data_IF_728130677850
#
_entry.id   IF_728130677850
#
_cell.length_a   1.000
_cell.length_b   1.000
_cell.length_c   1.000
_cell.angle_alpha   90.00
_cell.angle_beta   90.00
_cell.angle_gamma   90.00
#
_symmetry.space_group_name_H-M   'P 1'
#
loop_
_entity.id
_entity.type
_entity.pdbx_description
1 polymer ?
#
# COMPACT_ATOMS: atom_id res chain seq x y z
N UNK A 1 -16.22 15.51 -3.25
CA UNK A 1 -16.01 15.35 -3.61
C UNK A 1 -15.56 14.65 -4.07
N UNK A 2 -15.49 13.77 -4.12
CA UNK A 2 -14.24 12.88 -3.97
C UNK A 2 -13.71 12.87 -5.16
N UNK A 3 -11.93 12.05 -4.95
CA UNK A 3 -11.57 12.38 -6.13
C UNK A 3 -11.84 11.35 -6.72
N UNK A 4 -11.50 11.67 -7.81
CA UNK A 4 -11.18 10.51 -8.96
C UNK A 4 -9.64 10.04 -8.47
N UNK A 5 -9.41 9.04 -7.74
CA UNK A 5 -8.30 8.00 -7.81
C UNK A 5 -8.66 7.22 -8.89
N UNK A 6 -6.94 7.02 -9.43
CA UNK A 6 -7.09 5.87 -10.66
C UNK A 6 -7.37 4.47 -9.90
N UNK A 7 -7.69 3.86 -10.57
CA UNK A 7 -7.85 2.36 -10.21
C UNK A 7 -6.88 1.89 -8.58
N UNK A 8 -7.54 1.26 -7.55
CA UNK A 8 -6.77 0.48 -7.06
C UNK A 8 -7.16 -1.10 -6.57
N UNK A 9 -5.76 -1.39 -6.33
CA UNK A 9 -5.74 -3.06 -6.23
C UNK A 9 -5.29 -3.37 -4.57
N UNK A 10 -6.30 -3.92 -4.28
CA UNK A 10 -5.84 -3.68 -2.26
C UNK A 10 -5.21 -5.42 -2.22
N UNK A 11 -3.83 -5.66 -1.90
CA UNK A 11 -4.03 -6.91 -1.31
C UNK A 11 -4.05 -7.73 -0.59
N UNK A 12 -4.49 -9.17 -0.35
CA UNK A 12 -4.61 -9.66 1.09
C UNK A 12 -4.52 -8.94 2.42
N UNK A 13 -3.14 -8.54 2.31
CA UNK A 13 -2.94 -8.05 3.68
C UNK A 13 -3.13 -6.89 4.17
N UNK A 14 -3.29 -5.94 3.22
CA UNK A 14 -3.85 -4.99 3.37
C UNK A 14 -5.28 -4.65 3.68
N UNK A 15 -6.37 -6.00 3.15
CA UNK A 15 -7.38 -5.58 2.80
C UNK A 15 -7.56 -6.57 4.28
N UNK A 16 -7.47 -7.05 4.49
CA UNK A 16 -7.16 -7.84 5.68
C UNK A 16 -7.24 -7.18 7.38
N UNK A 17 -6.06 -6.27 7.06
CA UNK A 17 -6.13 -5.49 8.30
C UNK A 17 -6.81 -4.58 8.05
N UNK A 18 -7.24 -3.97 7.12
CA UNK A 18 -8.26 -2.66 7.38
C UNK A 18 -9.90 -3.99 7.60
N UNK A 19 -10.34 -4.70 7.35
CA UNK A 19 -11.05 -5.54 7.87
C UNK A 19 -11.33 -5.41 9.06
N UNK A 20 -10.10 -5.67 9.62
CA UNK A 20 -10.13 -5.94 11.30
C UNK A 20 -9.57 -5.03 12.04
N UNK A 21 -9.51 -3.55 11.58
CA UNK A 21 -9.56 -2.57 12.65
C UNK A 21 -10.62 -1.96 12.79
N UNK A 22 -10.73 -1.06 13.96
CA UNK A 22 -11.84 -0.72 14.66
C UNK A 22 -12.22 0.79 13.44
N UNK A 23 -13.71 1.28 13.99
CA UNK A 23 -13.71 2.02 12.99
C UNK A 23 -13.02 3.39 12.49
N UNK A 24 -12.15 3.70 13.70
CA UNK A 24 -12.23 5.33 13.37
C UNK A 24 -10.52 5.01 12.56
N UNK A 25 -9.93 3.90 12.76
CA UNK A 25 -8.59 3.47 12.13
C UNK A 25 -8.79 3.31 10.62
N UNK A 26 -10.43 2.26 10.22
CA UNK A 26 -10.62 2.28 8.97
C UNK A 26 -10.55 3.61 8.49
N UNK A 27 -11.67 4.73 8.91
CA UNK A 27 -11.74 5.97 8.37
C UNK A 27 -10.14 6.43 8.27
N UNK A 28 -9.42 6.44 8.71
CA UNK A 28 -7.98 7.71 9.10
C UNK A 28 -7.36 6.45 7.77
N UNK A 29 -7.25 5.25 7.29
CA UNK A 29 -6.54 4.10 6.35
C UNK A 29 -7.34 4.69 5.06
N UNK A 30 -8.50 4.99 4.89
CA UNK A 30 -9.33 5.33 3.86
C UNK A 30 -8.89 6.49 3.44
N UNK A 31 -8.24 7.44 4.36
CA UNK A 31 -7.67 8.83 3.83
C UNK A 31 -6.61 9.13 3.44
N UNK A 32 -5.73 7.86 4.23
CA UNK A 32 -3.93 7.58 3.53
C UNK A 32 -4.43 7.67 2.35
N UNK A 33 -4.99 6.43 1.95
CA UNK A 33 -4.98 5.56 0.90
C UNK A 33 -5.18 6.77 -0.54
N UNK A 34 -6.34 7.82 0.11
CA UNK A 34 -6.78 8.95 -0.85
C UNK A 34 -5.54 10.21 -1.18
N UNK A 35 -4.61 10.17 0.02
CA UNK A 35 -3.65 11.01 0.02
C UNK A 35 -2.42 10.42 -1.02
N UNK A 36 -1.99 8.94 -0.81
CA UNK A 36 -1.19 8.37 -1.94
C UNK A 36 -2.00 8.68 -3.53
N UNK A 37 -3.43 8.45 -3.25
CA UNK A 37 -3.82 8.39 -4.78
C UNK A 37 -3.64 9.61 -5.75
N UNK A 38 -3.92 10.79 -4.82
CA UNK A 38 -3.60 12.55 -4.94
C UNK A 38 -2.25 12.20 -5.52
N UNK A 39 -1.14 11.64 -4.70
CA UNK A 39 -0.23 11.91 -5.24
C UNK A 39 0.88 10.63 -5.03
N UNK A 40 1.08 9.81 -6.40
CA UNK A 40 1.53 8.22 -6.04
C UNK A 40 3.19 8.39 -5.20
N UNK A 41 3.86 9.66 -5.28
CA UNK A 41 5.04 9.53 -5.31
C UNK A 41 5.45 9.85 -3.76
N UNK A 42 4.21 10.15 -2.87
CA UNK A 42 4.84 11.24 -1.67
C UNK A 42 5.12 9.54 -0.75
N UNK A 43 4.92 8.46 -1.11
CA UNK A 43 5.46 7.45 0.04
C UNK A 43 7.55 7.53 -0.54
N UNK A 44 7.77 7.08 0.77
CA UNK A 44 9.70 7.10 0.39
C UNK A 44 9.53 5.44 -0.41
N UNK A 45 10.30 5.93 -1.23
CA UNK A 45 11.04 4.57 -2.43
C UNK A 45 11.82 3.86 -1.82
N UNK A 46 11.66 2.62 -1.66
CA UNK A 46 12.43 1.42 -1.08
C UNK A 46 13.38 1.03 -2.14
N UNK A 47 14.60 0.44 -1.43
CA UNK A 47 15.72 -0.01 -2.69
C UNK A 47 15.81 -1.87 -1.50
N UNK A 48 16.78 -2.47 -2.53
CA UNK A 48 16.92 -4.02 -1.90
C UNK A 48 15.82 -5.07 -2.40
N UNK A 49 15.59 -5.29 -1.11
CA UNK A 49 14.49 -6.24 -1.14
C UNK A 49 13.03 -5.58 -1.35
N UNK A 50 13.02 -4.60 -1.37
CA UNK A 50 11.88 -3.66 -1.71
C UNK A 50 11.77 -3.03 -2.77
N UNK A 51 12.58 -3.35 -3.64
CA UNK A 51 12.72 -2.26 -4.37
C UNK A 51 11.09 -2.19 -5.19
N UNK A 52 11.21 -1.13 -5.51
CA UNK A 52 9.84 -0.40 -6.38
C UNK A 52 8.80 -0.80 -5.37
N UNK A 53 8.61 -0.77 -4.02
CA UNK A 53 7.44 -0.56 -3.39
C UNK A 53 7.99 1.06 -2.69
N UNK A 54 6.50 1.66 -2.31
CA UNK A 54 7.11 2.93 -1.60
C UNK A 54 6.23 3.08 -0.42
N UNK A 55 6.98 3.44 0.83
CA UNK A 55 5.96 3.40 1.90
C UNK A 55 5.43 5.32 2.38
N UNK A 56 4.45 4.94 2.56
CA UNK A 56 3.70 6.22 3.33
C UNK A 56 3.51 6.26 4.67
N UNK A 57 3.92 7.14 5.49
CA UNK A 57 3.34 7.08 7.05
C UNK A 57 2.42 7.88 6.96
N UNK A 58 1.86 7.76 8.14
CA UNK A 58 0.68 8.69 9.15
C UNK A 58 0.74 8.04 10.41
N UNK A 59 0.60 9.39 11.34
CA UNK A 59 0.42 9.26 12.50
C UNK A 59 -1.59 9.47 12.68
N UNK A 60 -1.83 8.24 13.67
CA UNK A 60 -3.55 8.28 14.19
C UNK A 60 -3.31 7.96 15.70
N UNK A 61 -3.84 8.31 16.60
CA UNK A 61 -4.30 7.79 18.07
C UNK A 61 -2.39 7.82 18.41
N UNK A 62 -1.63 9.05 18.12
CA UNK A 62 -0.57 8.84 18.72
C UNK A 62 0.54 7.01 18.38
N UNK A 63 0.22 7.12 17.38
CA UNK A 63 0.84 5.79 16.72
C UNK A 63 1.39 6.31 15.37
N UNK A 64 2.27 5.42 15.38
CA UNK A 64 3.17 5.59 13.46
C UNK A 64 2.39 4.57 12.42
N UNK A 65 1.55 4.55 11.73
CA UNK A 65 1.16 3.27 10.57
C UNK A 65 1.87 3.67 9.45
N UNK A 66 1.87 2.62 8.46
CA UNK A 66 2.98 2.49 7.22
C UNK A 66 2.12 1.96 6.57
N UNK A 67 2.11 2.68 5.28
CA UNK A 67 1.01 1.72 3.88
C UNK A 67 2.21 1.60 2.88
N UNK A 68 2.38 0.04 3.08
CA UNK A 68 2.97 -0.18 1.70
C UNK A 68 2.30 -0.41 0.07
N UNK A 69 3.00 0.28 -1.10
CA UNK A 69 2.23 0.44 -2.15
C UNK A 69 2.82 0.49 -3.19
N UNK A 70 2.74 -0.19 -4.39
CA UNK A 70 3.43 0.00 -5.69
C UNK A 70 2.97 1.24 -6.61
N UNK A 71 3.70 2.38 -6.97
CA UNK A 71 2.74 3.77 -7.97
C UNK A 71 2.73 3.09 -9.17
N UNK A 72 1.79 3.39 -10.03
CA UNK A 72 1.78 2.79 -11.39
C UNK A 72 3.02 2.92 -11.95
N UNK A 73 3.51 2.27 -13.60
CA UNK A 73 3.95 2.58 -14.10
C UNK A 73 3.85 3.81 -15.06
N UNK A 74 5.29 4.29 -15.51
CA UNK A 74 5.29 5.53 -15.92
C UNK A 74 4.85 5.35 -17.57
N UNK A 75 5.08 4.39 -18.36
CA UNK A 75 4.89 4.21 -19.62
C UNK A 75 3.47 3.35 -20.09
N UNK A 76 2.53 3.28 -19.05
CA UNK A 76 1.73 2.25 -19.08
C UNK A 76 0.19 3.76 -19.73
N UNK A 77 -0.41 3.21 -20.53
CA UNK A 77 -1.86 4.14 -20.58
C UNK A 77 -2.81 5.02 -19.43
N UNK A 78 -3.10 6.06 -19.01
CA UNK A 78 -4.08 6.32 -17.97
C UNK A 78 -4.48 5.54 -17.84
N UNK A 79 -5.97 4.75 -18.70
CA UNK A 79 -6.68 4.06 -18.20
C UNK A 79 -6.26 2.76 -17.84
N UNK A 80 -5.49 2.82 -17.51
CA UNK A 80 -4.79 1.30 -17.32
C UNK A 80 -3.89 1.67 -15.94
N UNK A 81 -3.89 2.56 -15.77
CA UNK A 81 -2.98 2.98 -14.32
C UNK A 81 -3.47 2.30 -13.00
N UNK A 82 -3.09 1.69 -12.09
CA UNK A 82 -3.12 0.94 -11.12
C UNK A 82 -2.02 1.11 -9.80
N UNK A 83 -2.87 1.83 -8.74
CA UNK A 83 -1.65 0.99 -7.43
C UNK A 83 -2.46 -0.03 -6.89
N UNK A 84 -1.51 -0.38 -6.70
CA UNK A 84 -1.49 -2.05 -5.67
C UNK A 84 -0.78 -1.43 -4.17
N UNK A 85 -2.21 -1.34 -3.58
CA UNK A 85 -1.82 -1.87 -2.31
C UNK A 85 -1.28 -2.61 -1.00
N UNK A 86 -0.23 -3.03 -0.73
CA UNK A 86 -0.04 -3.99 -0.16
C UNK A 86 -0.22 -4.77 0.77
N UNK A 87 0.58 -3.47 2.00
CA UNK A 87 0.30 -3.91 3.40
C UNK A 87 -0.22 -2.43 3.60
N UNK A 88 -0.65 -2.21 5.43
CA UNK A 88 -1.10 -1.30 6.43
C UNK A 88 -0.77 -2.31 7.64
N UNK A 89 -0.21 -1.14 8.41
CA UNK A 89 0.04 -1.50 9.98
C UNK A 89 0.70 -0.82 10.41
N UNK A 90 1.14 -0.91 12.00
CA UNK A 90 2.03 -0.56 12.57
C UNK A 90 3.61 -0.76 12.05
N UNK A 91 4.42 0.17 12.89
CA UNK A 91 5.74 -0.28 12.49
C UNK A 91 6.42 -2.02 13.07
N UNK A 92 5.56 -2.11 13.66
CA UNK A 92 6.28 -3.38 14.13
C UNK A 92 6.00 -4.72 13.37
N UNK A 93 7.13 -5.48 13.12
CA UNK A 93 6.74 -6.29 12.03
C UNK A 93 6.36 -6.13 10.68
N UNK A 94 6.08 -4.91 10.53
CA UNK A 94 5.80 -4.45 9.24
C UNK A 94 6.56 -4.80 8.12
N UNK A 95 7.98 -4.84 8.00
CA UNK A 95 9.01 -5.18 7.26
C UNK A 95 9.01 -6.13 6.49
N UNK A 96 9.07 -7.44 7.71
CA UNK A 96 9.19 -8.34 7.76
C UNK A 96 8.25 -9.16 7.28
N UNK A 97 6.58 -9.02 7.49
CA UNK A 97 5.72 -9.27 6.74
C UNK A 97 5.28 -9.21 5.29
N UNK A 98 5.69 -7.93 5.37
CA UNK A 98 5.99 -7.31 3.66
C UNK A 98 6.68 -8.06 2.92
N UNK A 99 7.99 -8.10 3.12
CA UNK A 99 8.75 -9.06 2.34
C UNK A 99 8.69 -10.22 2.54
N UNK A 100 7.78 -10.97 3.36
CA UNK A 100 7.48 -12.70 3.43
C UNK A 100 6.46 -12.49 2.55
N UNK A 101 5.44 -11.43 2.39
CA UNK A 101 4.24 -11.68 1.41
C UNK A 101 4.68 -11.36 -0.22
N UNK A 102 5.96 -10.52 0.02
CA UNK A 102 6.41 -10.33 -1.35
C UNK A 102 7.11 -11.30 -2.30
N UNK A 103 7.74 -12.35 -1.25
CA UNK A 103 8.55 -13.49 -1.60
C UNK A 103 7.24 -14.60 -1.71
N UNK A 104 6.26 -14.97 -1.31
CA UNK A 104 5.14 -15.59 -1.70
C UNK A 104 4.48 -15.29 -2.95
N UNK A 105 4.61 -13.85 -3.17
CA UNK A 105 3.74 -13.67 -4.54
C UNK A 105 4.66 -13.73 -5.73
N UNK A 106 6.23 -14.00 -5.22
CA UNK A 106 6.52 -14.01 -6.49
C UNK A 106 6.78 -15.48 -6.60
N UNK A 107 6.88 -15.94 -5.95
CA UNK A 107 7.26 -17.82 -5.87
C UNK A 107 6.17 -18.08 -6.85
N UNK A 108 4.44 -17.59 -6.67
CA UNK A 108 3.61 -18.22 -7.12
C UNK A 108 3.82 -17.74 -8.78
N UNK A 109 4.06 -16.21 -9.04
CA UNK A 109 4.30 -15.72 -10.54
C UNK A 109 5.16 -16.76 -11.04
N UNK A 110 6.33 -17.44 -10.28
CA UNK A 110 7.36 -17.50 -10.88
C UNK A 110 7.15 -19.44 -11.65
N UNK A 111 6.22 -19.85 -10.74
CA UNK A 111 5.54 -21.29 -11.14
C UNK A 111 4.90 -21.49 -12.33
N UNK A 112 4.02 -19.67 -12.78
CA UNK A 112 3.16 -20.18 -13.97
C UNK A 112 4.09 -20.95 -15.29
#
# INVERSE_FOLDING_TARGET
MHNECMKTNFKRPFAQYVKKAHKPLQLAIEDEVDVVCADPEIGELKVGDLAGIRVHKFRFSQQEYLIAYRAPKDDVPVEFLVIDFYQVGSHENFYAELKQYLRQEKSKGASK
#
